data_IF_670590103595
#
_entry.id   IF_670590103595
#
_cell.length_a   1.000
_cell.length_b   1.000
_cell.length_c   1.000
_cell.angle_alpha   90.00
_cell.angle_beta   90.00
_cell.angle_gamma   90.00
#
_symmetry.space_group_name_H-M   'P 1'
#
loop_
_entity.id
_entity.type
_entity.pdbx_description
1 polymer ?
#
# COMPACT_ATOMS: atom_id res chain seq x y z
N UNK A 1 -15.26 39.95 -1.01
CA UNK A 1 -14.01 39.44 -1.22
C UNK A 1 -14.12 37.94 -1.31
N UNK A 2 -15.43 37.06 -1.13
CA UNK A 2 -15.86 36.00 -0.72
C UNK A 2 -15.52 34.87 -2.59
N UNK A 3 -16.04 35.92 -3.62
CA UNK A 3 -16.67 35.58 -4.69
C UNK A 3 -15.73 35.37 -5.74
N UNK A 4 -14.45 36.00 -5.47
CA UNK A 4 -13.11 36.05 -6.70
C UNK A 4 -12.37 34.86 -6.28
N UNK A 5 -12.58 34.25 -4.64
CA UNK A 5 -11.59 33.40 -4.73
C UNK A 5 -12.36 31.45 -5.26
N UNK A 6 -13.61 31.93 -5.41
CA UNK A 6 -14.09 30.63 -5.52
C UNK A 6 -14.35 30.38 -7.06
N UNK A 7 -14.68 31.54 -8.52
CA UNK A 7 -14.00 31.50 -9.50
C UNK A 7 -12.67 31.40 -9.54
N UNK A 8 -11.72 31.47 -9.13
CA UNK A 8 -10.46 31.50 -9.51
C UNK A 8 -10.21 29.92 -8.89
N UNK A 9 -10.40 29.37 -7.68
CA UNK A 9 -10.82 27.28 -7.95
C UNK A 9 -11.30 27.04 -8.66
N UNK A 10 -12.03 27.57 -9.25
CA UNK A 10 -13.12 26.46 -10.03
C UNK A 10 -12.15 26.55 -11.44
N UNK A 11 -11.70 27.63 -11.67
CA UNK A 11 -11.16 27.65 -12.54
C UNK A 11 -9.53 26.93 -13.36
N UNK A 12 -9.13 27.15 -11.88
CA UNK A 12 -7.72 26.03 -11.73
C UNK A 12 -8.23 24.17 -11.76
N UNK A 13 -9.02 24.17 -11.57
CA UNK A 13 -9.70 22.91 -10.91
C UNK A 13 -9.99 22.29 -12.75
N UNK A 14 -10.79 23.23 -13.31
CA UNK A 14 -11.20 23.29 -14.64
C UNK A 14 -9.38 23.05 -15.81
N UNK A 15 -8.93 23.38 -15.59
CA UNK A 15 -7.24 23.79 -16.32
C UNK A 15 -6.63 21.74 -15.82
N UNK A 16 -6.63 21.63 -14.18
CA UNK A 16 -6.10 20.27 -13.53
C UNK A 16 -7.00 19.29 -14.85
N UNK A 17 -8.40 19.20 -15.08
CA UNK A 17 -8.87 18.14 -15.44
C UNK A 17 -8.58 17.95 -16.67
N UNK A 18 -8.54 19.29 -17.48
CA UNK A 18 -8.21 19.25 -18.61
C UNK A 18 -6.49 18.54 -19.50
N UNK A 19 -5.77 18.85 -18.20
CA UNK A 19 -4.86 18.93 -18.55
C UNK A 19 -4.39 17.31 -18.10
N UNK A 20 -5.16 16.97 -16.93
CA UNK A 20 -4.98 15.40 -16.53
C UNK A 20 -5.54 14.48 -17.78
N UNK A 21 -6.91 14.70 -18.50
CA UNK A 21 -7.44 14.37 -19.96
C UNK A 21 -7.15 14.34 -20.81
N UNK A 22 -5.98 15.54 -21.13
CA UNK A 22 -5.05 15.45 -22.03
C UNK A 22 -3.95 14.42 -22.19
N UNK A 23 -3.40 14.02 -20.97
CA UNK A 23 -2.30 13.05 -21.26
C UNK A 23 -2.56 11.82 -20.96
N UNK A 24 -4.03 11.36 -20.30
CA UNK A 24 -4.47 10.13 -20.54
C UNK A 24 -4.95 9.96 -22.21
N UNK A 25 -5.92 10.94 -22.75
CA UNK A 25 -6.08 10.51 -24.14
C UNK A 25 -5.32 10.52 -25.15
N UNK A 26 -4.06 10.90 -25.24
CA UNK A 26 -2.69 11.15 -25.68
C UNK A 26 -2.17 9.41 -25.63
N UNK A 27 -2.35 9.19 -24.17
CA UNK A 27 -1.86 8.13 -23.51
C UNK A 27 -0.40 8.32 -23.18
N UNK A 28 -0.12 8.21 -21.43
CA UNK A 28 1.17 8.44 -20.57
C UNK A 28 2.35 7.81 -21.19
N UNK A 29 2.22 7.13 -22.33
CA UNK A 29 3.39 6.28 -22.67
C UNK A 29 3.62 7.34 -24.02
N UNK A 30 2.72 8.16 -24.66
CA UNK A 30 2.92 8.52 -25.77
C UNK A 30 3.08 10.60 -25.63
N UNK A 31 2.94 11.05 -24.79
CA UNK A 31 2.75 12.37 -24.55
C UNK A 31 3.96 12.81 -25.06
N UNK A 32 3.83 13.54 -25.56
CA UNK A 32 5.33 14.35 -26.24
C UNK A 32 5.43 15.62 -25.05
N UNK A 33 4.73 16.08 -25.30
CA UNK A 33 4.95 17.60 -24.37
C UNK A 33 3.40 17.82 -23.11
N UNK A 34 4.30 17.73 -21.36
CA UNK A 34 3.22 17.41 -20.67
C UNK A 34 2.82 19.21 -20.27
N UNK A 35 1.40 18.82 -20.15
CA UNK A 35 0.96 20.40 -19.79
C UNK A 35 1.35 21.74 -18.62
N UNK A 36 1.48 22.77 -18.77
CA UNK A 36 2.16 23.41 -17.99
C UNK A 36 1.14 23.24 -15.95
N UNK A 37 -0.03 23.20 -16.27
CA UNK A 37 -0.70 22.87 -15.13
C UNK A 37 -0.42 21.84 -13.93
N UNK A 38 -0.14 20.45 -14.99
CA UNK A 38 0.23 19.19 -14.43
C UNK A 38 1.67 19.30 -13.83
N UNK A 39 2.66 20.07 -14.35
CA UNK A 39 4.21 19.94 -14.23
C UNK A 39 3.97 21.19 -12.95
N UNK A 40 3.49 22.23 -13.04
CA UNK A 40 3.25 23.12 -11.54
C UNK A 40 2.51 22.45 -10.38
N UNK A 41 1.38 21.63 -10.51
CA UNK A 41 0.87 20.81 -9.74
C UNK A 41 1.32 19.80 -9.29
N UNK A 42 2.27 19.13 -10.21
CA UNK A 42 2.99 18.15 -9.50
C UNK A 42 4.50 18.33 -8.79
N UNK A 43 4.75 19.87 -9.10
CA UNK A 43 6.16 20.65 -8.33
C UNK A 43 6.87 20.09 -9.71
N UNK A 44 6.95 19.71 -10.59
CA UNK A 44 8.05 19.32 -11.17
C UNK A 44 8.37 20.79 -11.87
N UNK A 45 9.65 21.04 -11.77
CA UNK A 45 10.65 22.49 -12.51
C UNK A 45 11.18 21.94 -13.71
N UNK A 46 11.04 23.50 -14.48
CA UNK A 46 11.03 24.03 -15.49
C UNK A 46 12.48 23.71 -16.28
N UNK A 47 13.05 23.04 -15.54
CA UNK A 47 14.60 22.89 -16.08
C UNK A 47 15.10 21.42 -16.22
N UNK A 48 13.89 20.56 -15.75
CA UNK A 48 14.07 19.59 -15.80
C UNK A 48 13.95 18.79 -17.51
N UNK A 49 14.57 18.20 -18.06
CA UNK A 49 15.08 17.34 -19.22
C UNK A 49 13.35 17.57 -19.41
N UNK A 50 12.59 17.01 -20.82
CA UNK A 50 11.17 16.75 -21.28
C UNK A 50 11.05 15.50 -21.07
N UNK A 51 12.10 14.15 -20.99
CA UNK A 51 12.28 12.92 -21.11
C UNK A 51 11.42 12.70 -19.54
N UNK A 52 12.42 13.24 -19.05
CA UNK A 52 12.55 13.27 -17.48
C UNK A 52 10.96 13.71 -16.63
N UNK A 53 10.62 14.79 -16.86
CA UNK A 53 9.77 15.24 -16.95
C UNK A 53 8.45 14.49 -17.57
N UNK A 54 8.23 14.05 -18.39
CA UNK A 54 7.12 12.63 -18.62
C UNK A 54 7.43 11.65 -17.71
N UNK A 55 8.21 11.19 -17.39
CA UNK A 55 8.77 10.17 -16.59
C UNK A 55 8.03 10.28 -15.21
N UNK A 56 8.69 11.37 -14.57
CA UNK A 56 8.23 12.28 -13.36
C UNK A 56 6.27 12.26 -13.02
N UNK A 57 5.56 12.69 -14.81
CA UNK A 57 4.35 13.01 -14.65
C UNK A 57 3.82 11.63 -14.60
N UNK A 58 4.21 11.05 -15.45
CA UNK A 58 3.63 9.08 -15.30
C UNK A 58 3.57 8.72 -13.86
N UNK A 59 4.86 9.13 -13.23
CA UNK A 59 4.68 8.48 -11.73
C UNK A 59 3.69 9.43 -10.95
N UNK A 60 4.02 10.34 -10.87
CA UNK A 60 2.81 11.46 -10.03
C UNK A 60 1.80 11.23 -10.38
N UNK A 61 1.15 11.08 -11.82
CA UNK A 61 -0.01 10.20 -12.20
C UNK A 61 -0.84 9.18 -11.90
N UNK A 62 0.06 8.13 -11.96
CA UNK A 62 -0.02 6.63 -11.08
C UNK A 62 -0.21 6.82 -9.76
N UNK A 63 0.69 7.87 -8.88
CA UNK A 63 0.62 7.91 -7.72
C UNK A 63 -0.72 8.40 -7.31
N UNK A 64 -1.52 9.67 -8.19
CA UNK A 64 -2.84 9.83 -7.84
C UNK A 64 -3.65 9.23 -7.67
N UNK A 65 -3.46 8.47 -8.81
CA UNK A 65 -4.58 6.92 -9.20
C UNK A 65 -4.82 5.75 -8.29
N UNK A 66 -3.07 5.69 -7.64
CA UNK A 66 -3.63 5.16 -6.20
C UNK A 66 -4.38 5.51 -4.82
N UNK A 67 -4.72 6.29 -4.97
CA UNK A 67 -5.56 7.43 -4.15
C UNK A 67 -7.21 6.97 -3.96
N UNK A 68 -7.10 6.76 -5.63
CA UNK A 68 -8.68 6.64 -5.83
C UNK A 68 -9.45 5.24 -5.67
N UNK A 69 -10.88 5.40 -5.68
CA UNK A 69 -11.33 3.96 -5.71
C UNK A 69 -11.11 2.96 -6.63
N UNK A 70 -10.88 2.02 -6.14
CA UNK A 70 -10.13 0.69 -6.84
C UNK A 70 -10.98 0.39 -8.52
N UNK A 71 -12.30 1.13 -8.57
CA UNK A 71 -13.23 0.67 -9.99
C UNK A 71 -12.78 2.18 -10.95
N UNK A 72 -12.48 3.54 -10.00
CA UNK A 72 -12.02 4.17 -10.68
C UNK A 72 -10.37 4.52 -11.14
N UNK A 73 -9.24 4.16 -9.89
CA UNK A 73 -8.16 3.72 -10.61
C UNK A 73 -7.64 2.74 -11.70
N UNK A 74 -8.59 1.71 -11.63
CA UNK A 74 -8.70 0.35 -12.86
C UNK A 74 -9.14 1.19 -14.42
N UNK A 75 -10.14 2.35 -14.27
CA UNK A 75 -10.84 2.61 -14.89
C UNK A 75 -9.46 3.52 -15.68
N UNK A 76 -8.78 4.58 -14.70
CA UNK A 76 -7.88 5.20 -15.42
C UNK A 76 -6.86 4.73 -15.40
N UNK A 77 -6.20 4.12 -14.90
CA UNK A 77 -4.84 3.01 -15.66
C UNK A 77 -5.17 2.32 -16.97
N UNK A 78 -6.45 1.69 -16.79
CA UNK A 78 -6.41 1.01 -18.07
C UNK A 78 -6.65 2.33 -19.29
N UNK A 79 -7.62 3.54 -19.32
CA UNK A 79 -7.57 4.63 -20.29
C UNK A 79 -6.58 5.31 -20.59
N UNK A 80 -5.75 5.55 -19.64
CA UNK A 80 -4.45 6.19 -19.85
C UNK A 80 -3.22 5.56 -20.28
N UNK A 81 -3.45 4.52 -20.41
CA UNK A 81 -2.10 3.82 -21.28
C UNK A 81 -1.27 3.26 -20.50
N UNK A 82 -1.54 3.02 -19.51
CA UNK A 82 0.21 2.45 -18.26
C UNK A 82 0.71 1.51 -18.99
N UNK A 83 -0.25 0.21 -19.36
CA UNK A 83 0.46 -1.01 -19.92
C UNK A 83 1.17 -0.83 -21.74
N UNK A 84 2.14 -1.11 -21.30
CA UNK A 84 3.01 -1.30 -22.46
C UNK A 84 2.21 -1.70 -24.01
N UNK A 85 1.27 -2.97 -23.59
CA UNK A 85 0.79 -3.50 -24.79
C UNK A 85 -1.09 -2.08 -25.25
N UNK A 86 -0.85 -1.43 -24.06
CA UNK A 86 -2.20 -0.55 -24.21
C UNK A 86 -2.46 -0.12 -25.78
N UNK A 87 -3.54 -0.13 -26.33
CA UNK A 87 -3.65 0.76 -27.58
C UNK A 87 -3.83 1.88 -28.17
N UNK A 88 -3.02 2.40 -29.31
CA UNK A 88 -2.64 3.37 -29.48
C UNK A 88 -4.04 4.16 -29.18
N UNK A 89 -5.39 4.08 -29.91
CA UNK A 89 -5.99 4.66 -30.17
C UNK A 89 -6.67 5.17 -28.46
N UNK A 90 -7.11 6.52 -28.24
CA UNK A 90 -8.30 6.70 -27.17
C UNK A 90 -9.51 5.64 -26.77
N UNK A 91 -10.25 5.96 -27.73
CA UNK A 91 -10.93 4.98 -28.20
C UNK A 91 -11.11 3.51 -28.02
N UNK A 92 -10.46 2.89 -28.42
CA UNK A 92 -9.89 1.35 -28.14
C UNK A 92 -9.65 0.91 -26.82
N UNK A 93 -8.88 2.11 -26.19
CA UNK A 93 -8.18 1.71 -25.07
C UNK A 93 -9.72 1.82 -23.91
N UNK A 94 -10.36 3.00 -24.16
CA UNK A 94 -11.77 3.10 -23.63
C UNK A 94 -12.37 1.43 -23.85
N UNK A 95 -12.28 1.27 -25.05
CA UNK A 95 -13.28 -0.39 -25.49
C UNK A 95 -12.55 -1.30 -24.23
N UNK A 96 -11.02 -1.40 -24.26
CA UNK A 96 -10.53 -2.43 -23.11
C UNK A 96 -10.46 -1.91 -22.10
N UNK A 97 -11.64 -0.43 -21.38
CA UNK A 97 -11.46 -0.22 -19.82
C UNK A 97 -12.72 -0.81 -20.14
N UNK A 98 -13.90 -0.77 -20.97
CA UNK A 98 -15.30 -1.15 -20.62
C UNK A 98 -15.37 -2.69 -20.33
N UNK A 99 -14.50 -3.26 -21.27
CA UNK A 99 -14.22 -5.30 -20.97
C UNK A 99 -14.13 -4.92 -20.16
N UNK A 100 -12.61 -4.67 -19.62
CA UNK A 100 -12.01 -5.39 -17.74
C UNK A 100 -13.05 -4.83 -16.74
N UNK A 101 -13.80 -3.89 -17.16
CA UNK A 101 -14.76 -3.34 -15.85
C UNK A 101 -16.40 -4.34 -16.21
N UNK A 102 -16.03 -5.27 -16.94
CA UNK A 102 -17.83 -5.44 -17.26
C UNK A 102 -19.00 -4.96 -17.71
N UNK A 103 -18.36 -3.39 -18.09
CA UNK A 103 -19.67 -2.57 -18.51
C UNK A 103 -19.15 -2.14 -19.86
N UNK A 104 -20.60 -1.12 -20.28
CA UNK A 104 -20.48 -0.01 -21.47
C UNK A 104 -19.73 0.92 -22.02
N UNK A 105 -19.23 0.76 -22.95
CA UNK A 105 -18.16 2.04 -23.10
C UNK A 105 -18.74 3.45 -22.88
N UNK A 106 -19.94 3.84 -22.48
CA UNK A 106 -20.81 4.57 -22.11
C UNK A 106 -20.14 4.71 -20.51
N UNK A 107 -20.42 3.75 -19.87
CA UNK A 107 -20.33 3.54 -18.56
C UNK A 107 -18.66 3.80 -18.42
N UNK A 108 -18.17 2.88 -18.60
CA UNK A 108 -16.70 3.21 -18.61
C UNK A 108 -15.71 4.66 -18.61
N UNK A 109 -16.75 5.67 -19.72
CA UNK A 109 -15.84 6.76 -19.78
C UNK A 109 -16.83 7.54 -19.20
N UNK A 110 -17.77 7.43 -17.87
CA UNK A 110 -18.11 7.72 -17.01
C UNK A 110 -17.33 7.76 -16.37
N UNK A 111 -16.84 6.82 -15.48
CA UNK A 111 -15.83 6.27 -14.55
C UNK A 111 -14.84 6.59 -14.54
N UNK A 112 -14.18 7.09 -16.29
CA UNK A 112 -12.76 7.86 -16.12
C UNK A 112 -13.29 9.11 -15.94
N UNK A 113 -14.16 9.85 -16.88
CA UNK A 113 -14.35 11.24 -16.26
C UNK A 113 -14.08 11.75 -14.90
N UNK A 114 -15.37 10.56 -14.18
CA UNK A 114 -14.97 10.43 -12.21
C UNK A 114 -13.84 10.31 -11.81
N UNK A 115 -13.03 9.55 -12.40
CA UNK A 115 -11.56 9.50 -12.00
C UNK A 115 -10.15 10.81 -12.11
N UNK A 116 -10.82 11.13 -13.78
CA UNK A 116 -10.16 12.56 -13.67
C UNK A 116 -10.45 13.80 -12.62
N UNK A 117 -11.61 13.71 -12.27
CA UNK A 117 -12.39 14.72 -11.65
C UNK A 117 -11.86 14.97 -10.24
N UNK A 118 -11.89 13.65 -9.49
CA UNK A 118 -11.23 13.33 -8.58
C UNK A 118 -9.94 13.36 -8.68
N UNK A 119 -8.65 13.19 -9.25
CA UNK A 119 -7.28 13.08 -9.28
C UNK A 119 -7.44 15.10 -9.47
N UNK A 120 -8.32 15.62 -10.14
CA UNK A 120 -7.90 17.03 -9.84
C UNK A 120 -7.79 17.81 -8.53
N UNK A 121 -9.01 17.05 -7.96
CA UNK A 121 -9.41 17.83 -6.48
C UNK A 121 -8.57 17.09 -5.34
N UNK A 122 -7.32 16.07 -5.81
CA UNK A 122 -6.19 15.44 -4.98
C UNK A 122 -4.88 16.39 -5.15
N UNK A 123 -5.04 16.63 -6.82
CA UNK A 123 -4.02 18.07 -6.90
C UNK A 123 -4.28 19.35 -6.08
N UNK A 124 -5.37 19.67 -6.36
CA UNK A 124 -5.76 21.07 -5.74
C UNK A 124 -5.64 21.11 -4.06
N UNK A 125 -6.10 20.05 -3.94
CA UNK A 125 -6.22 20.19 -1.97
C UNK A 125 -4.55 19.57 -1.57
N UNK A 126 -3.84 20.79 -0.72
CA UNK A 126 -2.58 20.61 -0.25
C UNK A 126 -2.45 19.44 0.77
N UNK A 127 -3.46 19.26 1.27
CA UNK A 127 -2.86 18.02 2.13
C UNK A 127 -2.90 16.70 1.95
N UNK A 128 -2.71 16.10 0.81
CA UNK A 128 -2.00 15.16 0.48
C UNK A 128 -0.77 14.71 0.34
N UNK A 129 -0.42 14.38 1.53
CA UNK A 129 1.43 13.58 1.91
C UNK A 129 1.05 13.19 2.95
N UNK A 130 0.75 11.78 2.04
CA UNK A 130 1.64 10.84 2.63
C UNK A 130 2.70 10.34 2.38
N UNK A 131 4.20 10.51 3.39
CA UNK A 131 5.03 10.24 3.33
C UNK A 131 5.36 8.83 2.47
N UNK A 132 5.90 8.87 1.52
CA UNK A 132 6.70 7.92 0.74
C UNK A 132 6.26 8.14 -0.73
N UNK A 133 7.14 9.78 -1.15
CA UNK A 133 7.51 9.93 -2.72
C UNK A 133 8.73 9.40 -2.46
N UNK A 134 8.88 8.40 -3.63
CA UNK A 134 10.05 7.55 -4.06
C UNK A 134 10.19 6.21 -3.84
N UNK A 135 8.92 5.52 -3.70
CA UNK A 135 8.95 3.90 -3.73
C UNK A 135 8.68 4.16 -5.45
N UNK A 136 9.64 2.94 -5.80
CA UNK A 136 9.21 2.47 -7.20
C UNK A 136 8.00 1.40 -7.49
N UNK A 137 7.43 0.92 -6.57
CA UNK A 137 6.42 -0.16 -5.98
C UNK A 137 4.78 0.09 -5.14
N UNK A 138 4.28 -0.60 -5.28
CA UNK A 138 2.94 -0.33 -4.44
C UNK A 138 2.88 -1.78 -3.90
N UNK A 139 2.21 -2.10 -2.26
CA UNK A 139 1.60 -3.21 -1.88
C UNK A 139 0.14 -3.05 -2.20
N UNK A 140 -0.69 -3.97 -3.08
CA UNK A 140 -1.78 -4.71 -3.67
C UNK A 140 -2.32 -5.64 -2.76
N UNK A 141 -1.65 -6.30 -2.23
CA UNK A 141 -1.83 -7.12 -1.28
C UNK A 141 -0.94 -7.79 -0.30
N UNK A 142 -1.59 -8.42 1.11
CA UNK A 142 -0.54 -8.66 2.06
C UNK A 142 -1.56 -10.01 2.44
N UNK A 143 -0.46 -11.37 2.78
CA UNK A 143 -1.44 -12.13 3.68
C UNK A 143 -0.15 -12.46 4.66
N UNK A 144 -0.69 -12.36 6.23
CA UNK A 144 0.01 -13.00 6.95
C UNK A 144 -0.53 -13.69 7.71
N UNK A 145 1.01 -14.94 8.03
CA UNK A 145 0.30 -16.49 8.56
C UNK A 145 1.10 -16.28 9.95
N UNK A 146 0.71 -15.81 10.97
CA UNK A 146 0.95 -16.43 12.63
C UNK A 146 0.70 -17.75 13.18
N UNK A 147 1.68 -18.35 13.00
CA UNK A 147 1.94 -19.86 13.89
C UNK A 147 2.41 -19.66 15.45
N UNK A 148 1.49 -19.95 16.29
CA UNK A 148 1.77 -19.64 17.99
C UNK A 148 1.97 -21.26 18.49
N UNK A 149 1.56 -22.11 17.65
CA UNK A 149 1.69 -23.63 17.87
C UNK A 149 2.69 -24.28 18.90
N UNK A 150 4.03 -23.55 18.42
CA UNK A 150 5.41 -23.86 19.21
C UNK A 150 5.72 -23.00 19.93
N UNK A 151 7.01 -23.53 21.17
CA UNK A 151 7.50 -22.39 21.80
C UNK A 151 8.11 -20.86 21.27
N UNK A 152 9.02 -21.39 19.44
CA UNK A 152 9.75 -20.27 18.65
C UNK A 152 7.91 -20.07 17.94
N UNK A 153 7.44 -18.52 17.47
CA UNK A 153 6.60 -18.32 16.82
C UNK A 153 7.16 -18.51 15.60
N UNK A 154 6.43 -18.67 14.41
CA UNK A 154 6.44 -18.52 12.82
C UNK A 154 5.45 -17.83 12.52
N UNK A 155 6.46 -16.41 11.80
CA UNK A 155 5.64 -15.73 10.85
C UNK A 155 6.01 -15.97 9.48
N UNK A 156 5.14 -15.99 8.67
CA UNK A 156 4.68 -15.78 7.36
C UNK A 156 4.45 -14.69 6.75
N UNK A 157 5.07 -13.94 5.49
CA UNK A 157 4.59 -12.50 5.21
C UNK A 157 4.86 -12.88 3.97
N UNK A 158 3.50 -12.71 2.95
CA UNK A 158 3.40 -13.03 1.77
C UNK A 158 2.69 -11.47 1.04
N UNK A 159 3.24 -11.13 -0.03
CA UNK A 159 3.05 -9.97 -0.10
C UNK A 159 2.50 -9.96 -1.81
N UNK A 160 2.13 -9.22 -1.92
CA UNK A 160 1.87 -8.78 -3.81
C UNK A 160 2.07 -7.09 -4.00
N UNK A 161 2.69 -7.26 -4.60
CA UNK A 161 2.89 -5.43 -5.20
C UNK A 161 2.76 -5.25 -6.55
N UNK A 162 3.35 -3.86 -7.22
CA UNK A 162 2.95 -4.01 -8.72
C UNK A 162 3.72 -2.61 -8.92
N UNK A 163 4.75 -2.59 -9.76
CA UNK A 163 6.03 -1.66 -10.12
C UNK A 163 5.18 -0.40 -11.01
N UNK A 164 6.10 0.48 -10.07
CA UNK A 164 5.58 1.62 -10.59
C UNK A 164 6.77 2.37 -12.02
N UNK A 165 7.73 2.10 -12.11
CA UNK A 165 9.01 2.23 -13.31
C UNK A 165 8.83 0.68 -13.55
N UNK A 166 10.07 1.08 -14.82
CA UNK A 166 10.59 -0.47 -15.17
C UNK A 166 11.79 -0.75 -14.60
N UNK A 167 12.17 -1.87 -14.24
CA UNK A 167 13.59 -2.35 -14.07
C UNK A 167 13.48 -2.40 -11.95
N UNK A 168 12.49 -2.78 -11.79
CA UNK A 168 12.55 -2.55 -10.15
C UNK A 168 12.46 -4.43 -10.52
N UNK A 169 13.93 -4.60 -9.92
CA UNK A 169 14.36 -6.15 -9.69
C UNK A 169 14.45 -6.02 -7.86
N UNK A 170 14.83 -5.14 -6.91
CA UNK A 170 14.46 -5.10 -5.30
C UNK A 170 13.21 -4.11 -4.79
N UNK A 171 13.37 -4.98 -3.31
CA UNK A 171 12.19 -3.81 -2.72
C UNK A 171 13.32 -3.63 -1.15
N UNK A 172 12.64 -2.83 -0.26
CA UNK A 172 13.00 -2.43 1.20
C UNK A 172 11.75 -3.31 1.58
N UNK A 173 11.87 -3.57 2.76
CA UNK A 173 10.58 -4.18 3.42
C UNK A 173 11.24 -3.99 4.83
N UNK A 174 10.25 -3.65 5.93
CA UNK A 174 10.27 -2.49 7.24
C UNK A 174 9.34 -3.77 7.99
N UNK A 175 10.02 -4.39 9.19
CA UNK A 175 9.81 -5.17 9.98
C UNK A 175 9.39 -4.40 11.31
N UNK A 176 8.54 -4.34 11.80
CA UNK A 176 8.10 -3.92 13.68
C UNK A 176 8.30 -5.17 14.07
N UNK A 177 9.33 -5.50 16.04
CA UNK A 177 8.78 -6.07 16.38
C UNK A 177 9.50 -5.44 17.59
N UNK A 178 8.16 -4.69 18.28
CA UNK A 178 9.08 -3.86 19.64
C UNK A 178 9.22 -4.47 20.66
N UNK A 179 8.73 -6.29 21.26
CA UNK A 179 9.24 -6.70 22.12
C UNK A 179 10.73 -7.45 21.40
N UNK A 180 11.38 -7.56 20.37
CA UNK A 180 12.31 -8.29 20.62
C UNK A 180 13.31 -7.23 20.46
N UNK A 181 14.39 -8.09 21.17
CA UNK A 181 15.52 -7.65 22.07
C UNK A 181 16.88 -7.59 20.98
N UNK A 182 17.09 -8.84 20.82
CA UNK A 182 18.17 -9.50 19.92
C UNK A 182 18.30 -8.76 18.26
N UNK A 183 19.30 -8.56 18.09
CA UNK A 183 19.78 -7.63 16.98
C UNK A 183 19.54 -8.95 15.76
N UNK A 184 20.01 -9.98 16.12
CA UNK A 184 19.64 -10.87 14.74
C UNK A 184 18.18 -11.71 14.50
N UNK A 185 17.67 -11.80 13.51
CA UNK A 185 17.16 -12.32 12.96
C UNK A 185 16.90 -12.79 11.50
N UNK A 186 16.75 -14.46 11.75
CA UNK A 186 16.71 -14.62 10.18
C UNK A 186 15.79 -14.83 9.62
N UNK A 187 15.50 -13.91 8.19
CA UNK A 187 14.80 -13.87 7.06
C UNK A 187 14.90 -14.93 6.13
N UNK A 188 13.80 -16.14 6.02
CA UNK A 188 14.52 -17.34 4.73
C UNK A 188 12.91 -16.81 3.65
N UNK A 189 14.01 -16.96 2.20
CA UNK A 189 12.64 -16.43 1.18
C UNK A 189 12.33 -17.86 1.17
N UNK A 190 10.69 -17.77 0.60
CA UNK A 190 9.95 -18.82 0.80
C UNK A 190 9.34 -18.94 -0.92
N UNK A 191 8.91 -17.82 -1.82
CA UNK A 191 8.51 -17.50 -2.76
C UNK A 191 8.85 -16.24 -3.36
N UNK A 192 8.90 -16.11 -4.52
CA UNK A 192 9.41 -15.11 -5.62
C UNK A 192 10.37 -13.90 -4.97
N UNK A 193 11.35 -14.56 -4.07
CA UNK A 193 12.53 -13.65 -3.77
C UNK A 193 13.61 -14.37 -3.29
N UNK A 194 14.48 -13.37 -3.39
CA UNK A 194 15.61 -14.09 -2.70
C UNK A 194 15.94 -12.92 -1.22
N UNK A 195 16.25 -13.17 0.19
CA UNK A 195 16.53 -12.20 0.92
C UNK A 195 18.36 -12.31 0.88
N UNK A 196 18.54 -10.23 0.61
CA UNK A 196 20.16 -10.14 -0.24
C UNK A 196 20.69 -9.35 0.89
N UNK A 197 19.77 -8.89 2.24
CA UNK A 197 20.43 -8.51 3.43
C UNK A 197 19.11 -7.90 4.46
N UNK A 198 19.50 -8.45 6.11
CA UNK A 198 18.59 -8.32 7.02
C UNK A 198 19.47 -6.97 7.54
N UNK A 199 19.17 -6.09 7.81
CA UNK A 199 19.56 -5.03 8.65
C UNK A 199 18.63 -4.20 9.75
N UNK A 200 19.65 -4.46 11.14
CA UNK A 200 18.83 -4.03 11.82
C UNK A 200 18.91 -2.25 11.95
N UNK A 201 17.89 -1.52 12.18
CA UNK A 201 17.76 -0.34 11.96
C UNK A 201 17.72 0.50 13.42
N UNK A 202 16.97 -0.14 14.48
CA UNK A 202 16.69 0.60 15.59
C UNK A 202 16.38 -0.70 16.08
N UNK A 203 16.10 -0.53 17.67
CA UNK A 203 15.32 -1.46 18.56
C UNK A 203 14.06 -1.81 18.22
N UNK A 204 13.92 -3.32 17.73
CA UNK A 204 12.63 -3.81 17.12
C UNK A 204 12.11 -3.25 15.86
N UNK A 205 13.19 -2.92 15.02
CA UNK A 205 13.06 -2.54 13.80
C UNK A 205 13.87 -2.89 12.72
N UNK A 206 13.59 -3.63 11.75
CA UNK A 206 14.56 -4.42 10.65
C UNK A 206 14.11 -4.08 9.13
N UNK A 207 15.00 -3.86 8.35
CA UNK A 207 14.95 -3.30 7.60
C UNK A 207 15.58 -4.61 5.85
N UNK A 208 15.12 -5.37 5.35
CA UNK A 208 14.88 -6.74 4.83
C UNK A 208 15.17 -6.12 3.16
N UNK A 209 15.93 -6.30 2.28
CA UNK A 209 16.33 -5.95 1.11
C UNK A 209 15.96 -7.45 0.40
N UNK A 210 14.89 -7.06 -0.50
CA UNK A 210 14.45 -8.58 -1.02
C UNK A 210 15.06 -7.73 -2.36
N UNK A 211 15.50 -9.49 -2.87
CA UNK A 211 15.75 -9.01 -4.69
C UNK A 211 14.33 -10.59 -5.41
N UNK A 212 14.08 -9.62 -6.86
CA UNK A 212 13.51 -10.92 -7.57
C UNK A 212 13.64 -11.44 -8.93
N UNK A 213 13.19 -12.66 -8.75
CA UNK A 213 14.33 -13.27 -9.87
C UNK A 213 14.62 -12.28 -11.73
N UNK A 214 13.24 -11.66 -11.68
CA UNK A 214 13.90 -10.96 -13.06
C UNK A 214 13.56 -9.50 -12.62
N UNK A 215 14.20 -8.17 -12.92
CA UNK A 215 13.39 -7.06 -12.73
C UNK A 215 12.01 -6.75 -13.47
N UNK A 216 11.17 -6.14 -12.91
CA UNK A 216 9.35 -6.24 -13.06
C UNK A 216 9.64 -4.56 -13.83
N UNK A 217 8.65 -4.62 -15.06
CA UNK A 217 8.18 -3.53 -15.58
C UNK A 217 6.74 -2.52 -15.14
N UNK A 218 7.42 -1.35 -15.53
CA UNK A 218 5.74 -0.70 -14.81
C UNK A 218 4.57 -1.62 -14.93
N UNK A 219 3.44 -1.40 -13.86
CA UNK A 219 2.44 -1.99 -13.62
C UNK A 219 2.59 -3.64 -13.66
N UNK A 220 3.31 -3.89 -13.84
CA UNK A 220 3.75 -5.56 -13.38
C UNK A 220 3.22 -6.00 -11.94
N UNK A 221 2.46 -6.94 -12.01
CA UNK A 221 2.51 -8.00 -10.24
C UNK A 221 3.70 -8.75 -10.19
N UNK A 222 3.76 -8.83 -9.18
CA UNK A 222 4.78 -9.72 -8.60
C UNK A 222 4.28 -10.02 -6.94
N UNK A 223 3.77 -11.49 -6.64
CA UNK A 223 4.04 -11.96 -5.61
C UNK A 223 5.21 -12.49 -4.82
N UNK A 224 5.45 -12.35 -3.55
CA UNK A 224 6.38 -12.69 -2.88
C UNK A 224 6.55 -13.14 -1.41
N UNK A 225 7.07 -14.31 -0.90
CA UNK A 225 6.91 -14.64 0.13
C UNK A 225 8.28 -14.64 1.47
N UNK A 226 8.02 -14.06 2.77
CA UNK A 226 9.61 -14.81 3.38
C UNK A 226 8.80 -14.93 4.67
N UNK A 227 9.70 -15.76 5.47
CA UNK A 227 8.97 -16.34 6.91
C UNK A 227 10.37 -16.28 7.76
N UNK A 228 10.02 -15.46 9.22
CA UNK A 228 11.11 -15.44 10.31
C UNK A 228 10.17 -16.08 11.13
N UNK A 229 11.58 -16.76 11.94
CA UNK A 229 10.80 -17.68 13.44
C UNK A 229 11.32 -16.61 14.56
N UNK A 230 10.65 -16.62 15.67
CA UNK A 230 11.07 -15.90 16.61
C UNK A 230 11.89 -16.53 17.42
N UNK A 231 12.51 -16.01 18.72
CA UNK A 231 13.41 -16.89 19.65
C UNK A 231 12.19 -17.28 20.73
N UNK A 232 11.09 -16.52 20.95
CA UNK A 232 10.05 -17.24 21.85
C UNK A 232 8.70 -16.37 21.84
N UNK A 233 7.71 -16.57 22.53
CA UNK A 233 6.47 -15.86 22.46
C UNK A 233 6.62 -14.68 22.79
N UNK A 234 7.55 -14.02 23.68
CA UNK A 234 8.01 -12.71 24.39
C UNK A 234 8.44 -11.98 23.23
N UNK A 235 9.58 -12.30 22.50
CA UNK A 235 9.65 -11.66 21.54
C UNK A 235 8.28 -10.94 20.26
N UNK A 236 7.44 -11.37 20.47
CA UNK A 236 5.76 -11.03 19.85
C UNK A 236 4.99 -9.97 20.48
N UNK A 237 5.23 -8.75 20.17
CA UNK A 237 3.96 -8.04 20.80
C UNK A 237 2.63 -8.79 20.11
N UNK A 238 1.53 -9.14 21.10
CA UNK A 238 0.46 -9.78 20.55
C UNK A 238 -0.36 -9.07 20.01
N UNK A 239 -0.21 -8.74 18.94
CA UNK A 239 -0.84 -7.68 17.14
C UNK A 239 -0.27 -7.91 16.05
N UNK A 240 -0.48 -7.97 15.28
CA UNK A 240 -0.66 -8.04 14.10
C UNK A 240 -0.89 -6.72 13.12
N UNK A 241 -0.64 -6.05 12.92
CA UNK A 241 -1.21 -4.55 12.36
C UNK A 241 -0.47 -4.30 10.84
N UNK A 242 -1.16 -4.08 9.91
CA UNK A 242 -0.77 -3.07 8.74
C UNK A 242 -1.43 -1.67 8.72
N UNK A 243 -0.39 -0.95 8.11
CA UNK A 243 0.00 0.97 8.12
C UNK A 243 0.26 1.05 6.46
N UNK A 244 -1.22 0.99 5.65
CA UNK A 244 -1.40 1.95 4.26
C UNK A 244 -0.99 2.95 4.54
N UNK A 245 0.57 3.16 3.49
CA UNK A 245 1.31 4.33 3.51
C UNK A 245 0.75 5.18 1.95
N UNK A 246 0.59 4.20 0.76
CA UNK A 246 0.57 4.87 -0.64
C UNK A 246 -0.56 4.79 -1.39
N UNK A 247 -1.53 3.20 -1.15
CA UNK A 247 -2.51 3.29 -1.74
C UNK A 247 -3.76 2.12 -0.84
N UNK A 248 -4.56 1.50 -1.65
CA UNK A 248 -5.79 0.88 -1.04
C UNK A 248 -5.29 -0.20 -1.09
N UNK A 249 -5.50 -0.91 -0.07
CA UNK A 249 -5.01 -2.30 -0.58
C UNK A 249 -5.12 -3.59 0.38
N UNK A 250 -5.44 -4.88 -0.06
CA UNK A 250 -6.07 -5.52 0.77
C UNK A 250 -5.20 -6.73 1.69
N UNK A 251 -5.87 -7.02 2.67
CA UNK A 251 -4.89 -7.61 3.85
C UNK A 251 -5.61 -8.89 4.31
N UNK A 252 -4.76 -10.01 4.44
CA UNK A 252 -5.45 -11.10 5.31
C UNK A 252 -4.41 -11.39 6.35
N UNK A 253 -5.10 -11.91 7.63
CA UNK A 253 -4.42 -12.41 8.47
C UNK A 253 -4.88 -14.18 9.10
N UNK A 254 -3.74 -14.90 8.97
CA UNK A 254 -4.18 -16.24 9.93
C UNK A 254 -3.30 -16.34 11.12
N UNK A 255 -4.28 -16.53 12.33
CA UNK A 255 -3.46 -16.95 13.30
C UNK A 255 -3.98 -18.33 13.90
N UNK A 256 -2.33 -18.92 14.52
CA UNK A 256 -3.09 -20.66 14.44
C UNK A 256 -2.21 -19.97 15.98
N UNK A 257 -3.51 -20.43 17.17
CA UNK A 257 -2.71 -20.40 18.12
C UNK A 257 -2.84 -22.20 18.82
N UNK A 258 -1.36 -22.26 19.61
CA UNK A 258 -1.68 -23.53 20.65
C UNK A 258 -2.64 -24.12 21.50
N UNK A 259 -2.44 -24.87 22.45
CA UNK A 259 -2.84 -25.11 23.36
C UNK A 259 -3.39 -23.99 24.20
N UNK A 260 -2.15 -23.08 24.64
CA UNK A 260 -2.50 -21.74 25.04
C UNK A 260 -3.38 -20.69 24.41
N UNK A 261 -4.82 -20.67 24.29
CA UNK A 261 -5.47 -19.91 24.40
C UNK A 261 -5.52 -18.50 24.97
N UNK A 262 -5.60 -16.79 23.99
CA UNK A 262 -5.51 -15.99 24.80
C UNK A 262 -7.22 -15.72 25.04
N UNK A 263 -7.17 -14.71 26.30
CA UNK A 263 -8.16 -14.13 26.84
C UNK A 263 -9.06 -13.26 26.50
N UNK A 264 -8.43 -12.56 25.55
CA UNK A 264 -9.02 -12.03 24.73
C UNK A 264 -8.97 -11.58 23.28
N UNK A 265 -9.35 -11.48 21.94
CA UNK A 265 -8.93 -11.52 20.68
C UNK A 265 -10.06 -10.52 20.01
N UNK A 266 -9.42 -9.41 19.20
CA UNK A 266 -9.93 -8.02 19.03
C UNK A 266 -9.26 -8.04 17.50
N UNK A 267 -9.93 -7.34 16.87
CA UNK A 267 -10.31 -6.87 15.90
C UNK A 267 -10.25 -5.05 15.61
N UNK A 268 -9.15 -4.87 14.72
CA UNK A 268 -9.47 -2.50 14.83
C UNK A 268 -9.38 -2.28 13.44
N UNK A 269 -10.03 -1.66 13.37
CA UNK A 269 -9.71 -0.61 12.29
C UNK A 269 -9.64 0.97 12.92
N UNK A 270 -8.34 1.51 13.35
CA UNK A 270 -8.51 2.62 14.06
C UNK A 270 -7.07 4.08 13.19
N UNK A 271 -7.51 5.17 13.73
CA UNK A 271 -6.18 6.09 13.46
C UNK A 271 -4.80 5.98 13.75
N UNK A 272 -3.99 5.93 13.39
CA UNK A 272 -2.48 5.90 14.20
C UNK A 272 -2.25 5.80 15.40
N UNK A 273 -1.86 4.85 16.39
CA UNK A 273 -2.43 5.09 18.02
C UNK A 273 -0.67 6.16 17.88
N UNK A 274 -0.70 7.18 18.81
CA UNK A 274 0.41 7.90 19.02
C UNK A 274 1.03 6.95 20.08
N UNK A 275 1.89 6.24 20.49
CA UNK A 275 3.03 5.05 21.55
C UNK A 275 2.35 3.82 21.11
N UNK A 276 2.44 2.92 22.64
CA UNK A 276 2.14 1.89 22.81
C UNK A 276 0.68 1.73 23.95
N UNK A 277 -0.58 1.76 23.03
CA UNK A 277 -1.97 1.84 23.88
C UNK A 277 -2.26 0.60 24.89
N UNK A 278 -2.44 0.23 25.66
CA UNK A 278 -3.16 -0.52 26.47
C UNK A 278 -4.22 -1.15 25.66
N UNK A 279 -5.04 -0.27 25.27
CA UNK A 279 -6.63 -0.70 24.79
C UNK A 279 -6.49 0.15 23.67
N UNK A 280 -7.27 -0.39 22.09
CA UNK A 280 -7.57 -0.08 21.19
C UNK A 280 -9.04 0.59 20.70
N UNK A 281 -8.52 2.15 20.68
CA UNK A 281 -10.35 2.62 20.67
C UNK A 281 -11.06 1.83 19.30
N UNK A 282 -12.29 1.38 19.61
CA UNK A 282 -12.97 0.95 18.78
C UNK A 282 -12.70 -0.86 18.26
N UNK A 283 -11.64 -1.30 18.81
CA UNK A 283 -11.31 -2.70 18.54
C UNK A 283 -12.49 -3.63 18.94
N UNK A 284 -13.00 -4.60 17.65
CA UNK A 284 -14.13 -5.49 18.27
C UNK A 284 -13.88 -6.80 18.64
N UNK A 285 -14.35 -7.18 19.96
CA UNK A 285 -14.07 -8.21 20.37
C UNK A 285 -14.78 -9.71 19.24
N UNK A 286 -13.38 -10.32 19.07
CA UNK A 286 -13.93 -12.20 18.05
C UNK A 286 -14.04 -12.97 19.80
N UNK A 287 -14.99 -13.21 19.04
CA UNK A 287 -15.76 -14.38 19.77
C UNK A 287 -16.33 -15.39 18.94
N UNK A 288 -16.65 -16.90 18.96
CA UNK A 288 -15.33 -17.27 20.23
C UNK A 288 -14.09 -17.54 20.13
N UNK A 289 -12.98 -17.66 21.20
CA UNK A 289 -11.83 -17.52 20.19
C UNK A 289 -11.27 -19.17 20.14
N UNK A 290 -11.38 -19.87 19.04
CA UNK A 290 -11.03 -20.73 18.27
C UNK A 290 -9.53 -21.03 17.87
N UNK A 291 -9.13 -22.09 18.00
CA UNK A 291 -7.27 -22.26 17.73
C UNK A 291 -7.14 -22.02 16.53
N UNK A 292 -7.85 -21.60 14.99
CA UNK A 292 -7.55 -20.92 14.26
C UNK A 292 -8.37 -19.90 13.90
N UNK A 293 -8.17 -18.79 13.54
CA UNK A 293 -8.64 -17.46 12.86
C UNK A 293 -8.13 -16.88 11.66
N UNK A 294 -9.17 -16.64 10.32
CA UNK A 294 -8.63 -15.87 9.44
C UNK A 294 -9.73 -14.01 9.47
N UNK A 295 -8.96 -13.27 9.48
CA UNK A 295 -9.36 -12.26 9.25
C UNK A 295 -9.17 -11.53 7.61
N UNK A 296 -9.79 -10.93 7.29
CA UNK A 296 -9.85 -10.28 6.13
C UNK A 296 -10.28 -8.69 6.09
N UNK A 297 -9.35 -7.95 5.31
CA UNK A 297 -9.59 -6.07 5.53
C UNK A 297 -9.26 -6.14 4.50
N UNK A 298 -10.07 -5.69 3.39
CA UNK A 298 -10.79 -4.63 2.23
C UNK A 298 -10.69 -3.75 2.13
N UNK A 299 -9.83 -3.58 1.07
CA UNK A 299 -9.81 -1.59 0.47
C UNK A 299 -9.17 -1.13 1.08
N UNK A 300 -8.30 -1.31 2.07
CA UNK A 300 -7.71 -0.75 3.39
C UNK A 300 -7.51 0.77 2.94
N UNK A 301 -7.36 1.59 3.86
CA UNK A 301 -7.44 3.24 3.34
C UNK A 301 -5.91 3.45 4.30
N UNK A 302 -5.08 3.86 3.36
CA UNK A 302 -4.19 4.71 3.95
C UNK A 302 -4.51 6.28 5.11
N UNK A 303 -3.31 5.70 5.79
CA UNK A 303 -3.60 6.62 7.03
C UNK A 303 -4.46 5.93 8.45
N UNK A 304 -4.74 4.61 8.67
CA UNK A 304 -5.26 3.81 9.40
C UNK A 304 -4.86 2.73 9.87
N UNK A 305 -4.57 2.60 10.87
CA UNK A 305 -3.97 0.96 10.86
C UNK A 305 -5.29 0.01 11.70
N UNK A 306 -4.87 -1.33 10.51
CA UNK A 306 -5.78 -2.38 10.72
C UNK A 306 -5.05 -3.44 11.10
N UNK A 307 -5.87 -4.31 11.36
CA UNK A 307 -5.40 -5.63 12.39
C UNK A 307 -6.10 -6.17 13.46
N UNK A 308 -5.42 -7.13 13.79
CA UNK A 308 -5.86 -8.21 14.85
C UNK A 308 -5.00 -7.87 16.59
N UNK A 309 -5.27 -7.78 17.71
CA UNK A 309 -4.55 -7.87 18.90
C UNK A 309 -5.12 -9.04 19.69
N UNK A 310 -4.74 -9.88 20.18
CA UNK A 310 -4.59 -10.58 21.71
C UNK A 310 -4.25 -10.48 23.01
N UNK A 311 -4.77 -11.19 23.42
CA UNK A 311 -4.35 -11.00 25.20
C UNK A 311 -4.06 -12.18 25.68
N UNK A 312 -2.81 -12.26 26.45
CA UNK A 312 -3.20 -13.75 26.85
C UNK A 312 -3.03 -13.15 28.57
N UNK A 313 -4.00 -14.38 29.45
CA UNK A 313 -3.82 -14.14 30.59
C UNK A 313 -2.55 -14.13 31.61
N UNK A 314 -2.80 -12.85 32.07
CA UNK A 314 -1.55 -12.46 33.31
C UNK A 314 -0.90 -13.67 33.51
N UNK A 315 0.24 -13.51 33.63
CA UNK A 315 0.88 -14.99 34.50
C UNK A 315 1.27 -13.91 35.81
N UNK A 316 0.95 -14.62 36.70
CA UNK A 316 1.11 -13.60 38.21
C UNK A 316 2.99 -13.87 38.01
N UNK A 317 3.55 -12.73 38.58
CA UNK A 317 4.41 -12.30 38.59
C UNK A 317 5.24 -13.36 39.86
N UNK A 318 5.93 -14.68 39.44
CA UNK A 318 6.75 -14.88 40.32
C UNK A 318 7.63 -14.04 40.61
N UNK A 319 7.73 -13.79 42.05
CA UNK A 319 8.55 -12.73 42.87
C UNK A 319 10.04 -13.45 42.60
N UNK A 320 10.58 -12.15 42.16
CA UNK A 320 12.35 -12.38 42.21
C UNK A 320 12.52 -13.05 43.05
N UNK A 321 13.35 -13.44 44.01
CA UNK A 321 13.87 -13.22 45.13
C UNK A 321 15.32 -12.24 45.21
N UNK A 322 14.79 -11.42 46.08
CA UNK A 322 16.05 -10.22 46.45
C UNK A 322 16.96 -11.05 46.89
N UNK A 323 18.09 -10.70 46.15
CA UNK A 323 19.86 -10.77 46.83
C UNK A 323 20.32 -9.78 46.62
#
# INVERSE_FOLDING_TARGET
MTQVGVEEGTAALGELRSAIDKVRSTGVQRVADVPPALLASLKISADVPPAEARERVRAGLFALAERLDPDLRRAFLESAGFRRDAAPAAGDRIKATATMLGTSERTAYRRVDEAVAEMALLLQSRDGRPALVDLDYVFLRSHFRVDLTGDAPLMVMERTISARSDGVSRIDERVNLPRMRHQQLHFRALEGCRVESNNFLTPGMWAITLSFPRPLNAGEEHTFAVSVRLPDHDSLEPVVGFFPHTASYDAAVDLQFGDRRPVALERFQEAPPVGHVSQIPGAEPVEPILARHHFSFMTMKPGFCYGVRWRWAETPDVAVPTF
#
